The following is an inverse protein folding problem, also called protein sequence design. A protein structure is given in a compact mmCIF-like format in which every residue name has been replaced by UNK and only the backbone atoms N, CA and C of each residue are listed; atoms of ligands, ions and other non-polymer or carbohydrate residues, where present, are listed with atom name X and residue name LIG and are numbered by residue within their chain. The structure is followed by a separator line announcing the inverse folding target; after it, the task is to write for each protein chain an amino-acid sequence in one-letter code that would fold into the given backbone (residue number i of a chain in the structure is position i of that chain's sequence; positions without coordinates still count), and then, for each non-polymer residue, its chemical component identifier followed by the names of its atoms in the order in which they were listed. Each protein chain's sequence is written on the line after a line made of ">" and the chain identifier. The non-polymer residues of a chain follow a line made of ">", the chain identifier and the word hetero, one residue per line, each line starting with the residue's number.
data_IF_069964208444
#
_entry.id   IF_069964208444
#
_cell.length_a   1.000
_cell.length_b   1.000
_cell.length_c   1.000
_cell.angle_alpha   90.00
_cell.angle_beta   90.00
_cell.angle_gamma   90.00
#
_symmetry.space_group_name_H-M   'P 1'
#
loop_
_entity.id
_entity.type
_entity.pdbx_description
1 polymer ?
#
# COMPACT_ATOMS: atom_id res chain seq x y z
N UNK A 1 6.01 -5.35 -6.11
CA UNK A 1 4.48 -5.14 -6.46
C UNK A 1 4.01 -6.33 -6.20
N UNK A 2 3.77 -7.39 -7.05
CA UNK A 2 2.83 -8.51 -6.68
C UNK A 2 2.64 -9.07 -5.60
N UNK A 3 3.75 -9.49 -4.67
CA UNK A 3 3.83 -9.55 -3.22
C UNK A 3 2.88 -8.92 -2.28
N UNK A 4 3.54 -7.55 -2.52
CA UNK A 4 2.49 -6.47 -1.80
C UNK A 4 0.98 -6.46 -2.15
N UNK A 5 0.66 -6.69 -3.47
CA UNK A 5 -0.80 -6.40 -3.54
C UNK A 5 -1.30 -7.82 -2.82
N UNK A 6 -0.42 -8.99 -3.12
CA UNK A 6 -1.15 -10.36 -2.42
C UNK A 6 -1.43 -10.24 -0.72
N UNK A 7 -0.67 -9.59 -0.08
CA UNK A 7 -0.56 -9.50 1.59
C UNK A 7 -2.19 -9.79 1.94
N UNK A 8 -2.94 -9.13 1.63
CA UNK A 8 -4.34 -9.46 2.37
C UNK A 8 -4.72 -10.47 2.14
N UNK A 9 -4.94 -11.22 0.90
CA UNK A 9 -5.25 -12.25 0.85
C UNK A 9 -4.67 -13.59 1.31
N UNK A 10 -3.63 -13.28 1.96
CA UNK A 10 -2.66 -14.37 2.42
C UNK A 10 -2.60 -14.16 4.42
N UNK A 11 -3.15 -13.14 4.74
CA UNK A 11 -3.30 -12.68 5.90
C UNK A 11 -4.82 -12.55 6.34
N UNK A 12 -5.69 -12.65 5.51
CA UNK A 12 -7.59 -12.70 5.78
C UNK A 12 -7.94 -14.14 4.42
N UNK A 13 -7.11 -14.46 4.79
CA UNK A 13 -7.81 -16.05 3.73
C UNK A 13 -8.65 -16.99 4.43
N UNK A 14 -8.22 -16.98 5.96
CA UNK A 14 -9.23 -17.49 6.66
C UNK A 14 -10.03 -16.82 7.31
N UNK A 15 -10.41 -15.52 6.54
CA UNK A 15 -11.76 -14.90 7.70
C UNK A 15 -12.90 -15.27 6.64
N UNK A 16 -14.29 -15.89 7.40
CA UNK A 16 -15.44 -15.71 6.72
C UNK A 16 -16.27 -14.61 6.27
N UNK A 17 -15.47 -13.32 6.65
CA UNK A 17 -16.22 -11.73 6.74
C UNK A 17 -15.29 -11.42 6.11
N UNK A 18 -13.81 -11.84 5.59
CA UNK A 18 -12.75 -10.85 4.40
C UNK A 18 -13.91 -10.83 2.80
N UNK A 19 -13.91 -9.42 2.45
CA UNK A 19 -14.50 -9.63 0.78
C UNK A 19 -13.34 -8.76 0.52
N UNK A 20 -12.59 -9.77 -0.21
CA UNK A 20 -11.39 -9.07 -1.44
C UNK A 20 -11.83 -7.83 -2.33
N UNK A 21 -11.06 -7.23 -2.46
CA UNK A 21 -11.37 -6.38 -3.13
C UNK A 21 -10.72 -6.75 -4.47
N UNK A 22 -10.66 -6.16 -6.14
CA UNK A 22 -10.82 -7.12 -7.45
C UNK A 22 -8.69 -6.47 -7.76
N UNK A 23 -8.16 -7.67 -7.64
CA UNK A 23 -6.44 -7.64 -7.99
C UNK A 23 -6.08 -6.65 -9.03
N UNK A 24 -7.26 -6.32 -10.11
CA UNK A 24 -6.75 -5.34 -11.73
C UNK A 24 -7.06 -4.10 -10.64
N UNK A 25 -7.90 -3.80 -9.84
CA UNK A 25 -8.17 -2.76 -9.22
C UNK A 25 -7.21 -2.34 -8.24
N UNK A 26 -6.53 -3.49 -7.41
CA UNK A 26 -5.47 -2.93 -6.69
C UNK A 26 -4.04 -2.82 -7.52
N UNK A 27 -3.92 -3.33 -8.86
CA UNK A 27 -2.81 -3.01 -9.44
C UNK A 27 -2.80 -1.51 -10.21
N UNK A 28 -4.49 -1.35 -11.13
CA UNK A 28 -4.20 0.00 -11.02
C UNK A 28 -4.07 1.12 -9.90
N UNK A 29 -4.58 1.24 -8.83
CA UNK A 29 -4.31 1.77 -7.71
C UNK A 29 -2.51 2.11 -7.32
N UNK A 30 -1.99 1.00 -7.34
CA UNK A 30 -0.42 1.20 -7.19
C UNK A 30 0.52 1.03 -9.08
N UNK A 31 -0.27 1.98 -9.77
CA UNK A 31 0.15 2.04 -10.86
C UNK A 31 0.72 3.16 -11.38
N UNK A 32 1.91 3.61 -12.33
CA UNK A 32 2.01 5.24 -13.07
C UNK A 32 0.51 5.90 -13.10
N UNK A 33 -0.18 4.91 -13.21
CA UNK A 33 -1.14 5.65 -14.44
C UNK A 33 -2.70 6.37 -12.76
N UNK A 34 -1.80 6.00 -11.39
CA UNK A 34 -2.72 6.58 -10.47
C UNK A 34 -2.37 8.23 -10.30
N UNK A 35 -3.24 9.29 -10.10
CA UNK A 35 -2.91 10.74 -10.17
C UNK A 35 -1.76 11.03 -9.02
N UNK A 36 -2.17 10.92 -7.81
CA UNK A 36 -1.38 10.85 -6.74
C UNK A 36 -0.08 10.60 -6.93
N UNK A 37 0.54 9.40 -7.87
CA UNK A 37 1.94 9.62 -7.88
C UNK A 37 2.37 10.72 -8.45
N UNK A 38 1.79 11.47 -9.23
CA UNK A 38 2.19 12.45 -10.06
C UNK A 38 3.11 13.78 -8.99
N UNK A 39 2.60 13.80 -7.67
CA UNK A 39 3.26 15.05 -6.75
C UNK A 39 3.43 13.85 -4.95
N UNK A 40 3.41 12.38 -5.43
CA UNK A 40 3.45 11.75 -3.99
C UNK A 40 4.67 10.72 -4.24
N UNK A 41 5.79 11.05 -3.95
CA UNK A 41 6.88 9.96 -3.59
C UNK A 41 6.37 8.59 -2.36
N UNK A 42 6.55 7.49 -2.62
CA UNK A 42 5.79 6.52 -1.88
C UNK A 42 7.16 5.15 -2.41
N UNK A 43 6.97 4.53 -0.77
CA UNK A 43 7.84 3.33 -0.89
C UNK A 43 7.15 2.27 -0.25
N UNK A 44 6.81 0.62 -0.08
CA UNK A 44 6.14 0.09 0.23
C UNK A 44 7.28 -1.43 0.62
N UNK A 45 6.73 -1.76 1.79
CA UNK A 45 7.63 -2.78 2.27
C UNK A 45 6.46 -3.86 2.48
N UNK A 46 7.12 -5.78 2.40
CA UNK A 46 6.54 -6.77 2.78
C UNK A 46 7.46 -7.58 3.75
N UNK A 47 6.61 -7.66 5.01
CA UNK A 47 7.23 -8.65 6.05
C UNK A 47 7.12 -9.91 5.54
N UNK A 48 8.26 -10.75 5.86
CA UNK A 48 8.40 -12.13 6.00
C UNK A 48 8.38 -13.59 7.00
N UNK A 49 8.10 -14.03 7.25
CA UNK A 49 8.52 -15.13 8.13
C UNK A 49 8.46 -16.35 7.53
N UNK A 50 9.40 -17.11 7.91
CA UNK A 50 10.07 -18.28 7.15
C UNK A 50 9.75 -18.48 5.33
N UNK A 51 9.56 -17.13 4.61
CA UNK A 51 9.86 -17.11 3.21
C UNK A 51 8.34 -16.73 2.84
N UNK A 52 7.62 -16.43 3.63
CA UNK A 52 6.28 -16.44 3.73
C UNK A 52 5.45 -15.33 3.82
N UNK A 53 4.83 -14.23 2.88
CA UNK A 53 4.54 -12.66 3.45
C UNK A 53 3.52 -12.90 4.39
N UNK A 54 3.57 -12.07 5.44
CA UNK A 54 3.04 -11.84 6.80
C UNK A 54 2.43 -10.72 7.10
N UNK A 55 2.72 -9.69 6.13
CA UNK A 55 2.39 -8.48 6.56
C UNK A 55 2.69 -7.27 5.17
N UNK A 56 2.18 -5.85 5.52
CA UNK A 56 2.65 -5.09 5.06
C UNK A 56 2.33 -3.78 5.36
N UNK A 57 3.55 -2.63 4.43
CA UNK A 57 3.45 -1.20 5.16
C UNK A 57 3.70 -0.49 4.18
N UNK A 58 3.09 1.00 3.42
CA UNK A 58 3.41 1.64 3.14
C UNK A 58 3.74 3.13 3.56
N UNK A 59 4.97 3.83 3.12
CA UNK A 59 5.05 5.13 3.69
C UNK A 59 5.23 6.22 2.29
N UNK A 60 4.29 7.47 2.00
CA UNK A 60 4.66 8.44 1.56
C UNK A 60 5.04 9.94 1.72
N UNK A 61 5.65 10.72 1.00
CA UNK A 61 5.68 11.77 0.88
C UNK A 61 4.75 12.38 0.16
N UNK A 62 3.49 13.45 0.67
CA UNK A 62 2.82 13.99 -0.44
C UNK A 62 3.41 15.44 -0.41
N UNK A 63 3.94 16.17 -1.87
CA UNK A 63 4.06 17.39 -1.67
C UNK A 63 3.13 18.21 -1.96
N UNK A 64 2.11 18.07 -2.23
CA UNK A 64 0.85 18.75 -1.93
C UNK A 64 0.20 19.00 -0.66
N UNK A 65 0.53 17.96 0.28
CA UNK A 65 0.38 18.01 1.57
C UNK A 65 1.01 19.26 2.48
N UNK A 66 2.74 18.72 2.39
CA UNK A 66 3.62 19.94 2.59
C UNK A 66 3.62 21.37 2.19
N UNK A 67 2.90 21.89 0.87
CA UNK A 67 2.35 23.08 0.73
C UNK A 67 1.31 23.75 1.03
N UNK A 68 0.20 22.69 1.67
CA UNK A 68 -0.62 22.76 2.54
C UNK A 68 -0.88 23.51 4.27
N UNK A 69 -0.30 22.25 4.55
CA UNK A 69 0.33 22.06 6.22
C UNK A 69 1.25 22.32 7.09
N UNK A 70 2.63 22.48 5.76
CA UNK A 70 3.94 22.66 6.29
C UNK A 70 4.83 21.83 5.98
N UNK A 71 5.86 21.70 6.14
CA UNK A 71 7.88 21.22 5.70
C UNK A 71 7.76 20.07 6.49
N UNK A 72 8.20 19.00 5.94
CA UNK A 72 8.81 17.63 6.68
C UNK A 72 7.59 16.36 7.35
N UNK A 73 6.35 16.59 6.77
CA UNK A 73 5.45 15.30 7.04
C UNK A 73 5.59 14.82 6.17
N UNK A 74 5.15 13.12 6.90
CA UNK A 74 4.41 12.39 5.51
C UNK A 74 4.21 11.28 6.43
N UNK A 75 3.14 10.20 5.20
CA UNK A 75 1.99 9.70 5.83
C UNK A 75 2.23 8.05 5.68
N UNK A 76 2.26 6.72 6.99
CA UNK A 76 2.12 5.93 6.32
C UNK A 76 0.45 5.37 5.88
N UNK A 77 0.49 4.10 5.88
CA UNK A 77 -0.68 3.36 5.28
C UNK A 77 -0.38 1.97 5.22
N UNK A 78 -1.31 1.07 4.98
CA UNK A 78 -2.15 -0.12 4.00
C UNK A 78 -1.30 -1.08 5.24
N UNK A 79 -2.20 -0.90 6.09
CA UNK A 79 -1.25 -2.22 7.49
C UNK A 79 -2.35 -3.41 7.34
N UNK A 80 -1.12 -4.02 7.56
CA UNK A 80 -2.12 -5.58 7.40
C UNK A 80 -0.79 -6.38 8.16
#
# INVERSE_FOLDING_TARGET
>A
MGHFIEVPWLVYKDDPNWVPPLRLERRFHYSRFNPFFEHAEWQAWVAYKDNHAVGRISAQIDSLHRQHYGQQTGHSGTLE
#
